data_IF_868159601820
#
_entry.id   IF_868159601820
#
_cell.length_a   1.000
_cell.length_b   1.000
_cell.length_c   1.000
_cell.angle_alpha   90.00
_cell.angle_beta   90.00
_cell.angle_gamma   90.00
#
_symmetry.space_group_name_H-M   'P 1'
#
loop_
_entity.id
_entity.type
_entity.pdbx_description
1 polymer ?
#
# COMPACT_ATOMS: atom_id res chain seq x y z
N UNK A 1 -21.44 -65.04 -26.63
CA UNK A 1 -20.81 -65.48 -28.19
C UNK A 1 -20.47 -64.12 -28.51
N UNK A 2 -20.20 -62.96 -27.86
CA UNK A 2 -19.87 -61.78 -28.82
C UNK A 2 -18.07 -62.21 -28.59
N UNK A 3 -17.45 -62.71 -27.52
CA UNK A 3 -16.20 -62.52 -27.63
C UNK A 3 -15.35 -63.85 -28.67
N UNK A 4 -16.02 -64.78 -28.41
CA UNK A 4 -15.82 -66.09 -29.55
C UNK A 4 -15.89 -65.52 -30.80
N UNK A 5 -16.53 -64.53 -31.12
CA UNK A 5 -16.79 -63.62 -32.60
C UNK A 5 -15.27 -62.76 -33.19
N UNK A 6 -15.08 -61.91 -31.76
CA UNK A 6 -13.47 -61.48 -31.99
C UNK A 6 -12.29 -61.97 -31.81
N UNK A 7 -12.31 -62.94 -31.40
CA UNK A 7 -11.32 -63.92 -31.58
C UNK A 7 -11.07 -64.51 -32.69
N UNK A 8 -12.00 -64.87 -32.98
CA UNK A 8 -12.13 -65.93 -34.95
C UNK A 8 -10.65 -65.43 -35.84
N UNK A 9 -10.48 -64.35 -35.88
CA UNK A 9 -9.29 -64.23 -36.74
C UNK A 9 -7.84 -64.02 -36.00
N UNK A 10 -7.96 -64.21 -34.51
CA UNK A 10 -6.49 -64.32 -33.58
C UNK A 10 -6.14 -65.78 -33.75
N UNK A 11 -5.25 -66.34 -34.91
CA UNK A 11 -4.41 -67.69 -34.27
C UNK A 11 -4.41 -68.38 -33.18
N UNK A 12 -4.90 -69.17 -32.83
CA UNK A 12 -4.92 -69.89 -30.88
C UNK A 12 -4.65 -71.44 -31.31
N UNK A 13 -3.50 -71.92 -30.70
CA UNK A 13 -3.66 -73.40 -30.79
C UNK A 13 -4.79 -74.09 -29.97
N UNK A 14 -5.29 -75.25 -30.79
CA UNK A 14 -6.55 -75.74 -30.34
C UNK A 14 -7.04 -75.95 -28.67
N UNK A 15 -5.71 -76.00 -28.14
CA UNK A 15 -5.76 -76.61 -26.54
C UNK A 15 -6.28 -75.29 -25.86
N UNK A 16 -5.18 -73.82 -26.04
CA UNK A 16 -5.39 -73.16 -26.19
C UNK A 16 -6.76 -72.01 -26.14
N UNK A 17 -8.02 -72.28 -27.04
CA UNK A 17 -9.01 -72.02 -27.49
C UNK A 17 -10.44 -72.80 -26.36
N UNK A 18 -9.85 -74.13 -25.84
CA UNK A 18 -10.56 -74.73 -25.27
C UNK A 18 -10.17 -74.30 -23.52
N UNK A 19 -9.16 -74.10 -23.32
CA UNK A 19 -8.83 -73.23 -21.95
C UNK A 19 -9.20 -71.89 -22.11
N UNK A 20 -9.32 -70.83 -22.48
CA UNK A 20 -10.00 -69.46 -23.16
C UNK A 20 -11.45 -70.03 -22.96
N UNK A 21 -12.32 -70.12 -22.27
CA UNK A 21 -13.87 -69.96 -21.68
C UNK A 21 -14.67 -68.30 -21.65
N UNK A 22 -15.25 -68.10 -22.23
CA UNK A 22 -15.91 -66.55 -22.04
C UNK A 22 -16.51 -65.95 -20.78
N UNK A 23 -16.66 -67.39 -20.21
CA UNK A 23 -16.77 -66.86 -18.33
C UNK A 23 -15.50 -66.19 -17.85
N UNK A 24 -14.45 -66.95 -18.42
CA UNK A 24 -13.25 -66.52 -17.44
C UNK A 24 -12.87 -64.51 -18.12
N UNK A 25 -13.44 -64.06 -18.83
CA UNK A 25 -13.55 -62.81 -19.23
C UNK A 25 -14.60 -62.17 -18.90
N UNK A 26 -15.50 -62.09 -18.61
CA UNK A 26 -16.82 -61.93 -17.82
C UNK A 26 -16.17 -60.87 -16.61
N UNK A 27 -15.37 -60.76 -16.15
CA UNK A 27 -14.82 -59.08 -15.78
C UNK A 27 -14.57 -57.85 -16.39
N UNK A 28 -13.83 -58.35 -17.93
CA UNK A 28 -13.63 -57.29 -18.30
C UNK A 28 -14.80 -56.41 -18.97
N UNK A 29 -16.00 -57.04 -19.47
CA UNK A 29 -16.92 -56.14 -19.32
C UNK A 29 -17.25 -55.78 -18.34
N UNK A 30 -17.60 -56.15 -17.01
CA UNK A 30 -17.50 -54.81 -15.84
C UNK A 30 -16.27 -54.15 -15.88
N UNK A 31 -15.52 -54.09 -16.39
CA UNK A 31 -14.48 -52.91 -16.63
C UNK A 31 -15.00 -51.94 -17.83
N UNK A 32 -15.33 -52.50 -18.44
CA UNK A 32 -15.41 -51.45 -19.46
C UNK A 32 -17.19 -51.07 -19.22
N UNK A 33 -17.94 -51.53 -18.53
CA UNK A 33 -19.09 -50.71 -17.71
C UNK A 33 -18.54 -50.05 -16.70
N UNK A 34 -17.39 -49.73 -15.77
CA UNK A 34 -16.96 -49.17 -14.68
C UNK A 34 -16.12 -48.06 -15.51
N UNK A 35 -15.73 -47.87 -16.41
CA UNK A 35 -14.46 -46.94 -17.28
C UNK A 35 -15.42 -45.87 -17.59
N UNK A 36 -16.74 -45.92 -18.14
CA UNK A 36 -17.81 -44.92 -18.76
C UNK A 36 -18.17 -44.64 -17.56
N UNK A 37 -18.11 -44.69 -16.65
CA UNK A 37 -18.69 -44.31 -14.58
C UNK A 37 -17.59 -43.48 -14.26
N UNK A 38 -16.18 -44.01 -13.87
CA UNK A 38 -14.99 -43.44 -13.80
C UNK A 38 -14.57 -42.26 -14.56
N UNK A 39 -14.84 -42.40 -15.71
CA UNK A 39 -14.57 -41.28 -16.59
C UNK A 39 -15.36 -40.03 -16.21
N UNK A 40 -17.22 -40.20 -16.18
CA UNK A 40 -17.60 -38.94 -15.87
C UNK A 40 -17.22 -38.58 -14.09
N UNK A 41 -17.04 -39.60 -13.44
CA UNK A 41 -16.59 -38.98 -11.86
C UNK A 41 -14.82 -38.48 -11.68
N UNK A 42 -13.97 -38.70 -13.09
CA UNK A 42 -12.82 -37.86 -12.95
C UNK A 42 -13.52 -36.74 -13.22
N UNK A 43 -14.32 -36.68 -14.27
CA UNK A 43 -14.45 -35.23 -15.02
C UNK A 43 -15.07 -33.97 -13.82
N UNK A 44 -15.88 -34.51 -12.89
CA UNK A 44 -16.76 -33.69 -11.72
C UNK A 44 -15.63 -33.65 -11.35
N UNK A 45 -14.52 -34.37 -10.70
CA UNK A 45 -13.55 -34.13 -9.85
C UNK A 45 -13.00 -33.64 -10.53
N UNK A 46 -12.47 -32.99 -11.58
CA UNK A 46 -11.43 -32.17 -12.20
C UNK A 46 -11.76 -30.91 -12.32
N UNK A 47 -13.44 -30.72 -12.67
CA UNK A 47 -13.94 -29.47 -12.29
C UNK A 47 -14.06 -28.85 -11.10
N UNK A 48 -14.32 -29.46 -10.65
CA UNK A 48 -14.10 -28.89 -8.70
C UNK A 48 -13.06 -28.91 -8.47
N UNK A 49 -11.61 -29.34 -8.77
CA UNK A 49 -10.26 -28.61 -8.41
C UNK A 49 -10.17 -27.48 -9.06
N UNK A 50 -10.81 -27.52 -10.15
CA UNK A 50 -10.28 -26.31 -11.12
C UNK A 50 -11.25 -24.91 -9.92
N UNK A 51 -12.35 -25.63 -9.96
CA UNK A 51 -13.41 -24.63 -9.46
C UNK A 51 -12.74 -24.06 -7.61
N UNK A 52 -11.82 -24.89 -6.77
CA UNK A 52 -11.57 -24.42 -5.83
C UNK A 52 -10.14 -24.31 -6.16
N UNK A 53 -9.12 -23.78 -7.14
CA UNK A 53 -8.19 -23.60 -7.63
C UNK A 53 -8.35 -21.90 -8.14
N UNK A 54 -9.56 -21.68 -8.41
CA UNK A 54 -9.58 -20.34 -9.47
C UNK A 54 -10.57 -19.55 -7.73
N UNK A 55 -10.98 -19.96 -7.04
CA UNK A 55 -11.78 -19.78 -5.92
C UNK A 55 -10.44 -19.24 -4.49
N UNK A 56 -9.15 -19.54 -4.58
CA UNK A 56 -8.33 -19.69 -3.84
C UNK A 56 -7.46 -18.59 -4.45
N UNK A 57 -7.34 -18.67 -6.04
CA UNK A 57 -6.67 -17.39 -6.68
C UNK A 57 -7.63 -15.96 -6.44
N UNK A 58 -8.94 -16.16 -6.36
CA UNK A 58 -9.70 -15.47 -5.97
C UNK A 58 -9.71 -14.11 -4.74
N UNK A 59 -9.26 -15.39 -3.74
CA UNK A 59 -9.47 -14.76 -2.23
C UNK A 59 -7.82 -14.22 -1.87
N UNK A 60 -7.06 -14.82 -3.05
CA UNK A 60 -5.26 -14.24 -2.76
C UNK A 60 -5.44 -12.80 -2.78
N UNK A 61 -6.22 -12.68 -4.72
CA UNK A 61 -6.29 -10.98 -5.16
C UNK A 61 -6.92 -10.53 -4.08
N UNK A 62 -8.35 -10.58 -3.50
CA UNK A 62 -9.18 -9.74 -2.99
C UNK A 62 -7.96 -9.33 -1.56
N UNK A 63 -7.39 -10.43 -0.78
CA UNK A 63 -6.50 -10.06 0.50
C UNK A 63 -5.65 -8.78 -0.44
N UNK A 64 -4.73 -9.54 -1.49
CA UNK A 64 -3.84 -8.60 -2.23
C UNK A 64 -4.12 -6.63 -2.06
N UNK A 65 -5.69 -6.73 -2.87
CA UNK A 65 -6.16 -5.55 -2.84
C UNK A 65 -6.28 -4.78 -2.13
N UNK A 66 -6.97 -5.65 -0.66
CA UNK A 66 -7.42 -5.33 0.56
C UNK A 66 -6.25 -4.38 1.46
N UNK A 67 -5.01 -5.04 0.92
CA UNK A 67 -3.77 -4.53 1.74
C UNK A 67 -3.39 -3.43 1.21
N UNK A 68 -3.08 -3.25 -0.77
CA UNK A 68 -2.69 -2.54 -1.24
C UNK A 68 -3.56 -1.02 -0.92
N UNK A 69 -5.12 -1.50 -0.10
CA UNK A 69 -5.89 -0.38 -0.11
C UNK A 69 -5.45 0.31 1.49
N UNK A 70 -5.18 -0.68 2.61
CA UNK A 70 -4.90 -0.41 3.51
C UNK A 70 -3.77 0.68 3.73
N UNK A 71 -2.51 -0.01 2.53
CA UNK A 71 -1.17 0.82 2.58
C UNK A 71 -1.62 2.10 1.79
N UNK A 72 -2.29 2.60 1.03
CA UNK A 72 -2.33 3.59 0.50
C UNK A 72 -3.10 4.61 1.81
N UNK A 73 -4.23 4.25 2.30
CA UNK A 73 -5.12 5.02 3.24
C UNK A 73 -4.08 5.25 4.16
N UNK A 74 -3.17 4.41 4.95
CA UNK A 74 -1.88 4.82 5.75
C UNK A 74 -0.77 5.74 5.25
N UNK A 75 -1.07 5.80 4.13
CA UNK A 75 0.00 6.61 3.40
C UNK A 75 -0.43 8.27 3.12
N UNK A 76 -1.70 8.25 2.91
CA UNK A 76 -2.31 9.22 3.06
C UNK A 76 -2.70 9.86 4.36
N UNK A 77 -3.41 9.50 5.27
CA UNK A 77 -3.09 9.72 6.51
C UNK A 77 -2.08 10.37 6.95
N UNK A 78 -0.74 9.93 6.82
CA UNK A 78 0.64 10.13 6.93
C UNK A 78 0.78 11.53 6.55
N UNK A 79 0.61 11.82 4.94
CA UNK A 79 0.65 12.56 4.33
C UNK A 79 -0.01 13.81 4.61
N UNK A 80 -1.06 14.06 5.32
CA UNK A 80 -1.83 14.97 5.52
C UNK A 80 -1.69 15.42 7.09
N UNK A 81 -1.40 14.44 7.82
CA UNK A 81 -0.43 14.79 8.98
C UNK A 81 0.64 15.24 9.32
N UNK A 82 1.83 15.19 7.99
CA UNK A 82 3.39 15.70 7.95
C UNK A 82 2.81 16.81 6.99
N UNK A 83 1.56 17.11 6.08
CA UNK A 83 1.62 19.01 5.66
C UNK A 83 1.06 19.35 7.40
N UNK A 84 -0.42 19.07 7.81
CA UNK A 84 -1.16 19.95 8.95
C UNK A 84 0.74 20.01 10.06
N UNK A 85 1.48 18.87 10.22
CA UNK A 85 2.45 19.62 11.48
C UNK A 85 3.42 20.76 10.27
N UNK A 86 3.66 20.78 9.20
CA UNK A 86 4.88 21.54 8.24
C UNK A 86 3.98 23.16 8.56
N UNK A 87 2.02 22.77 7.95
CA UNK A 87 1.63 24.34 8.69
C UNK A 87 1.12 24.97 9.95
N UNK A 88 1.61 23.94 10.68
CA UNK A 88 1.47 24.27 12.03
C UNK A 88 3.00 24.99 12.50
N UNK A 89 3.64 24.50 12.10
CA UNK A 89 5.43 24.90 12.13
C UNK A 89 5.81 26.02 11.32
N UNK A 90 5.47 26.41 10.49
CA UNK A 90 5.23 27.53 9.23
C UNK A 90 4.56 28.61 10.43
N UNK A 91 3.09 28.22 10.85
CA UNK A 91 2.16 29.59 12.05
C UNK A 91 3.19 29.44 12.90
N UNK A 92 4.04 29.01 13.44
CA UNK A 92 4.57 29.67 14.51
C UNK A 92 5.89 30.26 14.41
N UNK A 93 6.28 29.58 13.22
CA UNK A 93 7.32 30.96 12.67
C UNK A 93 7.47 31.83 12.80
N UNK A 94 6.35 31.88 12.03
CA UNK A 94 5.21 33.55 10.99
C UNK A 94 5.18 34.35 12.46
N UNK A 95 4.36 33.69 13.64
CA UNK A 95 4.51 34.22 14.75
C UNK A 95 5.43 35.01 15.40
N UNK A 96 6.74 34.00 15.40
CA UNK A 96 7.97 34.46 16.31
C UNK A 96 8.28 35.11 15.63
N UNK A 97 8.46 35.07 14.42
CA UNK A 97 9.26 36.19 13.38
C UNK A 97 8.24 37.52 13.41
N UNK A 98 7.32 37.42 13.48
CA UNK A 98 5.98 38.78 13.56
C UNK A 98 6.41 39.49 15.02
N UNK A 99 6.99 38.65 16.01
CA UNK A 99 6.97 39.45 17.12
C UNK A 99 8.29 39.79 17.62
N UNK A 100 9.57 39.29 16.70
CA UNK A 100 10.72 39.63 16.71
C UNK A 100 11.30 40.76 15.83
N UNK A 101 10.06 41.05 14.75
CA UNK A 101 10.22 42.41 13.51
C UNK A 101 9.62 43.67 14.46
N UNK A 102 8.68 43.31 15.59
CA UNK A 102 7.74 44.43 16.41
C UNK A 102 8.72 44.91 17.24
N UNK A 103 9.60 43.89 18.21
CA UNK A 103 10.74 44.00 19.16
C UNK A 103 11.90 45.37 18.55
N UNK A 104 12.29 44.41 17.26
CA UNK A 104 13.56 45.55 16.86
C UNK A 104 12.97 46.28 16.17
N UNK A 105 11.80 46.79 15.80
CA UNK A 105 10.99 48.33 15.46
C UNK A 105 11.10 49.55 16.46
N UNK A 106 10.57 48.49 17.65
CA UNK A 106 10.74 49.12 18.94
C UNK A 106 11.70 49.85 20.05
N UNK A 107 12.78 48.46 19.54
CA UNK A 107 14.41 49.29 19.57
C UNK A 107 14.61 50.48 18.79
N UNK A 108 14.44 50.29 17.70
CA UNK A 108 15.21 51.19 16.58
C UNK A 108 14.62 52.68 17.05
N UNK A 109 13.07 52.56 16.94
CA UNK A 109 12.39 53.73 17.57
C UNK A 109 13.01 54.21 19.10
N UNK A 110 12.93 53.34 20.00
CA UNK A 110 13.88 53.83 20.97
C UNK A 110 15.33 54.16 20.83
N UNK A 111 16.18 53.95 20.08
CA UNK A 111 17.90 54.64 19.82
C UNK A 111 17.42 55.48 18.95
N UNK A 112 16.53 55.51 18.00
CA UNK A 112 16.60 56.86 17.71
C UNK A 112 16.36 58.02 18.62
N UNK A 113 14.83 57.94 19.48
CA UNK A 113 14.27 58.84 20.27
C UNK A 113 16.00 58.81 21.15
N UNK A 114 16.82 58.16 21.90
CA UNK A 114 17.74 58.56 22.64
C UNK A 114 18.94 59.30 21.99
N UNK A 115 19.06 58.88 20.57
CA UNK A 115 19.80 59.81 19.78
C UNK A 115 19.44 62.05 19.75
N UNK A 116 17.58 61.59 19.30
CA UNK A 116 17.19 63.10 19.72
C UNK A 116 17.54 64.13 20.73
N UNK A 117 17.38 63.04 21.81
CA UNK A 117 17.28 63.34 23.20
C UNK A 117 18.70 64.16 23.56
N UNK A 118 19.83 62.95 23.08
CA UNK A 118 21.35 63.23 23.50
C UNK A 118 21.77 64.89 22.48
N UNK A 119 21.58 64.93 21.71
CA UNK A 119 21.47 66.02 20.50
C UNK A 119 20.78 67.33 20.95
N UNK A 120 19.53 67.11 21.63
CA UNK A 120 18.84 68.32 22.39
C UNK A 120 19.74 68.85 23.28
N UNK A 121 20.21 67.94 24.35
CA UNK A 121 20.84 68.14 25.36
C UNK A 121 22.19 68.75 25.55
N UNK A 122 22.83 68.15 23.90
CA UNK A 122 24.07 68.93 23.71
C UNK A 122 24.09 70.55 23.01
N UNK A 123 23.22 70.53 22.19
CA UNK A 123 22.86 72.03 21.71
C UNK A 123 22.52 73.12 23.03
N UNK A 124 21.29 72.39 23.95
CA UNK A 124 21.37 73.37 24.80
C UNK A 124 22.60 73.51 26.12
N UNK A 125 23.60 72.67 25.98
CA UNK A 125 25.17 72.87 26.54
C UNK A 125 25.99 73.88 26.30
N UNK A 126 25.78 74.45 24.65
CA UNK A 126 26.69 74.92 24.25
C UNK A 126 26.09 76.96 23.84
N UNK A 127 24.74 76.97 24.67
CA UNK A 127 24.41 78.41 24.50
C UNK A 127 23.84 78.76 25.58
N UNK A 128 24.65 78.32 27.39
CA UNK A 128 24.64 79.38 28.53
C UNK A 128 26.07 79.11 28.93
N UNK A 129 27.23 79.45 28.19
CA UNK A 129 28.88 80.03 28.96
C UNK A 129 29.22 80.85 28.19
N UNK A 130 29.19 82.13 29.09
CA UNK A 130 30.00 82.90 29.24
C UNK A 130 29.77 84.37 29.10
N UNK A 131 28.07 84.81 29.43
CA UNK A 131 28.22 86.34 29.99
C UNK A 131 28.87 86.53 30.98
N UNK A 132 30.55 87.24 30.70
CA UNK A 132 31.62 87.79 31.72
C UNK A 132 31.05 89.13 32.68
N UNK A 133 30.39 88.85 33.68
CA UNK A 133 30.14 90.24 34.40
C UNK A 133 31.34 90.36 34.52
N UNK A 134 31.76 92.01 34.04
CA UNK A 134 32.58 93.09 34.61
C UNK A 134 32.27 93.50 35.85
N UNK A 135 32.76 93.69 36.87
CA UNK A 135 32.49 94.73 38.01
C UNK A 135 33.79 95.65 37.86
N UNK A 136 33.28 96.93 37.67
CA UNK A 136 34.43 98.11 37.91
C UNK A 136 35.07 98.26 39.21
#
# INVERSE_FOLDING_TARGET
>A
MTHAKRFAGIPMSKTMREICKEEDYAFLEKVEDSRDKGAEQDKLEEEKMREHHEERIRRSQERKQKEEERQRELEEMRKQKEQEWKSHVAELAAEREGALKERALRLREFRSFQRKVHEKEMDLGQGNGCEKIECD
#
